data_IF_862743844099
#
_entry.id   IF_862743844099
#
_cell.length_a   1.000
_cell.length_b   1.000
_cell.length_c   1.000
_cell.angle_alpha   90.00
_cell.angle_beta   90.00
_cell.angle_gamma   90.00
#
_symmetry.space_group_name_H-M   'P 1'
#
loop_
_entity.id
_entity.type
_entity.pdbx_description
1 polymer ?
#
# COMPACT_ATOMS: atom_id res chain seq x y z
N UNK A 1 -31.81 4.88 -24.96
CA UNK A 1 -31.77 5.83 -23.99
C UNK A 1 -31.33 4.92 -22.90
N UNK A 2 -30.04 5.34 -21.59
CA UNK A 2 -29.67 4.46 -20.95
C UNK A 2 -30.89 3.85 -19.74
N UNK A 3 -30.89 2.99 -19.16
CA UNK A 3 -32.02 2.48 -18.50
C UNK A 3 -31.78 3.25 -16.81
N UNK A 4 -32.79 3.93 -16.71
CA UNK A 4 -32.65 4.57 -15.23
C UNK A 4 -32.20 3.66 -13.76
N UNK A 5 -32.75 2.71 -14.06
CA UNK A 5 -31.84 1.31 -13.00
C UNK A 5 -30.51 1.07 -13.47
N UNK A 6 -30.27 0.97 -14.28
CA UNK A 6 -28.42 0.65 -14.63
C UNK A 6 -27.54 2.09 -14.45
N UNK A 7 -27.99 3.33 -14.80
CA UNK A 7 -27.86 4.77 -14.06
C UNK A 7 -27.67 4.62 -12.92
N UNK A 8 -28.42 4.79 -11.88
CA UNK A 8 -28.94 4.73 -10.29
C UNK A 8 -27.74 3.46 -9.81
N UNK A 9 -27.46 2.56 -10.25
CA UNK A 9 -26.56 1.08 -9.66
C UNK A 9 -25.36 2.16 -10.18
N UNK A 10 -24.94 2.77 -10.96
CA UNK A 10 -23.44 3.08 -11.61
C UNK A 10 -23.64 4.52 -10.25
N UNK A 11 -24.30 4.98 -10.07
CA UNK A 11 -24.10 6.19 -9.18
C UNK A 11 -23.95 5.23 -7.74
N UNK A 12 -24.31 4.81 -7.36
CA UNK A 12 -24.44 4.35 -6.14
C UNK A 12 -22.77 3.25 -5.85
N UNK A 13 -22.24 2.56 -7.03
CA UNK A 13 -21.09 2.36 -7.14
C UNK A 13 -19.81 3.61 -7.07
N UNK A 14 -20.03 4.75 -7.45
CA UNK A 14 -19.28 5.75 -7.04
C UNK A 14 -19.11 6.24 -6.27
N UNK A 15 -20.92 6.23 -5.55
CA UNK A 15 -20.39 6.71 -4.19
C UNK A 15 -19.63 5.90 -3.49
N UNK A 16 -19.90 4.55 -3.41
CA UNK A 16 -19.37 3.77 -2.44
C UNK A 16 -17.95 3.63 -2.89
N UNK A 17 -17.27 3.89 -3.81
CA UNK A 17 -15.95 3.76 -4.25
C UNK A 17 -15.48 5.51 -2.96
N UNK A 18 -15.85 6.63 -3.58
CA UNK A 18 -15.75 7.63 -3.18
C UNK A 18 -15.59 7.75 -1.99
N UNK A 19 -16.42 6.94 -1.15
CA UNK A 19 -16.82 6.87 0.47
C UNK A 19 -15.49 6.19 0.50
N UNK A 20 -15.00 4.96 0.10
CA UNK A 20 -13.70 4.20 0.23
C UNK A 20 -12.45 4.76 0.03
N UNK A 21 -12.38 6.07 -0.63
CA UNK A 21 -11.31 6.84 -1.24
C UNK A 21 -11.46 7.68 -0.01
N UNK A 22 -12.25 8.39 0.90
CA UNK A 22 -12.04 9.12 1.59
C UNK A 22 -11.80 8.70 2.78
N UNK A 23 -12.06 7.65 3.36
CA UNK A 23 -11.42 6.44 4.11
C UNK A 23 -10.11 6.27 4.57
N UNK A 24 -9.22 6.19 2.67
CA UNK A 24 -8.28 4.79 3.04
C UNK A 24 -7.04 6.43 2.99
N UNK A 25 -6.00 5.60 3.72
CA UNK A 25 -5.01 6.49 4.13
C UNK A 25 -3.59 6.49 3.03
N UNK A 26 -3.64 5.43 2.58
CA UNK A 26 -3.05 4.98 1.33
C UNK A 26 -3.67 3.88 0.23
N UNK A 27 -3.88 4.44 -1.00
CA UNK A 27 -4.20 3.82 -1.81
C UNK A 27 -3.03 3.14 -3.42
N UNK A 28 -3.23 2.41 -4.15
CA UNK A 28 -2.11 1.79 -5.05
C UNK A 28 -2.97 1.34 -5.67
N UNK A 29 -2.63 2.30 -7.42
CA UNK A 29 -3.10 1.96 -8.13
C UNK A 29 -2.32 0.46 -9.65
N UNK A 30 -2.74 -0.66 -9.91
CA UNK A 30 -2.39 -1.40 -9.95
C UNK A 30 -2.96 -1.94 -11.46
N UNK A 31 -1.90 -2.24 -12.76
CA UNK A 31 -2.69 -3.39 -13.65
C UNK A 31 -2.10 -4.38 -13.18
N UNK A 32 -3.71 -5.73 -13.45
CA UNK A 32 -3.47 -7.08 -13.14
C UNK A 32 -3.30 -7.53 -14.25
N UNK A 33 -3.38 -7.02 -15.56
CA UNK A 33 -2.68 -8.35 -16.69
C UNK A 33 -1.83 -9.15 -16.41
N UNK A 34 -2.35 -10.45 -17.02
CA UNK A 34 -1.62 -11.49 -17.13
C UNK A 34 -1.53 -11.94 -15.48
N UNK A 35 -2.02 -11.91 -15.28
CA UNK A 35 -2.22 -12.96 -13.62
C UNK A 35 -2.72 -14.36 -13.57
N UNK A 36 -2.27 -15.34 -12.98
CA UNK A 36 -3.46 -16.15 -13.61
C UNK A 36 -4.39 -16.03 -11.66
N UNK A 37 -5.91 -16.59 -12.09
CA UNK A 37 -6.45 -16.72 -11.37
C UNK A 37 -6.13 -17.32 -9.32
N UNK A 38 -5.24 -18.26 -9.50
CA UNK A 38 -4.59 -19.02 -8.46
C UNK A 38 -3.84 -18.13 -7.58
N UNK A 39 -3.23 -17.05 -8.34
CA UNK A 39 -1.83 -16.31 -8.12
C UNK A 39 -3.13 -14.75 -7.49
N UNK A 40 -4.24 -14.35 -8.25
CA UNK A 40 -4.95 -13.00 -7.52
C UNK A 40 -5.95 -13.87 -6.69
N UNK A 41 -6.18 -14.69 -6.53
CA UNK A 41 -6.44 -15.72 -5.20
C UNK A 41 -5.82 -14.96 -3.78
N UNK A 42 -4.23 -15.71 -3.98
CA UNK A 42 -3.32 -16.14 -3.07
C UNK A 42 -3.22 -13.94 -2.97
N UNK A 43 -3.07 -13.47 -3.74
CA UNK A 43 -2.80 -11.68 -3.38
C UNK A 43 -4.04 -11.03 -2.77
N UNK A 44 -4.86 -11.37 -3.05
CA UNK A 44 -6.38 -10.92 -2.57
C UNK A 44 -6.58 -11.53 -0.83
N UNK A 45 -5.33 -13.13 -0.68
CA UNK A 45 -6.06 -13.57 0.59
C UNK A 45 -4.71 -12.42 1.56
N UNK A 46 -3.44 -12.56 0.90
CA UNK A 46 -2.66 -11.53 1.74
C UNK A 46 -3.10 -10.02 2.14
N UNK A 47 -4.04 -9.45 1.15
CA UNK A 47 -4.00 -8.11 1.55
C UNK A 47 -5.10 -8.17 2.15
N UNK A 48 -6.01 -9.27 2.65
CA UNK A 48 -6.95 -9.04 3.26
C UNK A 48 -6.55 -9.13 4.69
N UNK A 49 -5.68 -10.00 4.74
CA UNK A 49 -4.84 -10.75 6.18
C UNK A 49 -4.02 -9.18 6.63
N UNK A 50 -3.63 -8.63 5.65
CA UNK A 50 -2.93 -7.38 6.18
C UNK A 50 -3.95 -6.04 6.43
N UNK A 51 -5.20 -6.03 6.35
CA UNK A 51 -6.24 -5.22 6.18
C UNK A 51 -6.20 -4.42 4.92
N UNK A 52 -6.21 -4.78 3.99
CA UNK A 52 -5.84 -3.69 2.18
C UNK A 52 -7.33 -4.33 1.71
N UNK A 53 -7.78 -3.84 1.67
CA UNK A 53 -9.47 -3.45 0.45
C UNK A 53 -8.55 -3.46 -0.78
N UNK A 54 -8.90 -4.93 -1.65
CA UNK A 54 -8.10 -4.77 -2.79
C UNK A 54 -9.32 -5.32 -3.78
N UNK A 55 -9.81 -4.51 -4.79
CA UNK A 55 -10.77 -4.53 -6.11
C UNK A 55 -10.72 -3.86 -6.90
N UNK A 56 -11.27 -4.79 -8.36
CA UNK A 56 -11.37 -3.98 -9.76
C UNK A 56 -12.08 -3.03 -10.13
N UNK A 57 -11.53 -2.49 -10.72
CA UNK A 57 -12.85 -1.34 -10.71
C UNK A 57 -12.36 -0.31 -12.41
N UNK A 58 -13.64 -0.54 -12.90
CA UNK A 58 -13.83 0.35 -14.08
C UNK A 58 -13.29 1.81 -14.18
N UNK A 59 -12.21 1.48 -14.91
CA UNK A 59 -11.72 2.91 -15.23
C UNK A 59 -12.24 4.25 -15.56
N UNK A 60 -14.10 4.11 -15.79
CA UNK A 60 -14.81 5.79 -16.34
C UNK A 60 -15.46 5.77 -14.66
N UNK A 61 -15.35 4.38 -13.90
CA UNK A 61 -16.15 4.97 -12.32
C UNK A 61 -15.49 5.43 -11.42
N UNK A 62 -13.74 5.10 -11.84
CA UNK A 62 -12.88 5.26 -10.57
C UNK A 62 -12.38 6.56 -11.27
N UNK A 63 -12.43 7.43 -12.76
CA UNK A 63 -12.60 8.77 -12.80
C UNK A 63 -12.84 9.48 -12.64
N UNK A 64 -14.60 9.10 -12.52
CA UNK A 64 -16.08 9.86 -11.76
C UNK A 64 -15.78 10.12 -10.57
N UNK A 65 -15.20 9.07 -9.54
CA UNK A 65 -15.07 9.37 -8.32
C UNK A 65 -13.61 10.04 -7.68
N UNK A 66 -12.99 10.09 -8.94
CA UNK A 66 -12.06 10.93 -8.53
C UNK A 66 -11.77 12.32 -8.58
N UNK A 67 -12.50 12.18 -9.78
CA UNK A 67 -12.74 13.96 -10.33
C UNK A 67 -13.10 15.09 -9.44
N UNK A 68 -14.07 14.82 -8.09
CA UNK A 68 -14.66 15.44 -7.40
C UNK A 68 -13.48 15.68 -6.03
N UNK A 69 -12.76 14.71 -6.39
CA UNK A 69 -11.56 14.43 -4.53
C UNK A 69 -10.30 15.46 -5.62
N UNK A 70 -9.03 15.27 -4.66
CA UNK A 70 -7.82 15.55 -4.29
C UNK A 70 -6.85 15.13 -5.50
N UNK A 71 -7.70 13.74 -6.00
CA UNK A 71 -6.45 12.67 -6.68
C UNK A 71 -6.94 12.74 -8.32
N UNK A 72 -7.77 13.89 -8.69
CA UNK A 72 -7.66 14.29 -10.14
C UNK A 72 -6.66 14.05 -10.72
N UNK A 73 -5.44 14.16 -10.75
CA UNK A 73 -4.16 14.12 -10.86
C UNK A 73 -3.82 12.62 -11.61
N UNK A 74 -4.73 11.67 -10.77
CA UNK A 74 -4.50 10.20 -11.24
C UNK A 74 -4.99 9.78 -12.81
N UNK A 75 -5.89 10.82 -12.84
CA UNK A 75 -6.46 10.32 -14.14
C UNK A 75 -5.46 9.96 -15.63
N UNK A 76 -4.42 10.21 -15.36
CA UNK A 76 -3.38 9.56 -16.47
C UNK A 76 -3.21 8.05 -16.57
N UNK A 77 -2.99 7.64 -14.98
CA UNK A 77 -2.73 6.17 -14.69
C UNK A 77 -3.82 5.23 -14.67
N UNK A 78 -5.46 5.98 -15.32
CA UNK A 78 -6.54 5.06 -15.39
C UNK A 78 -6.59 4.83 -17.00
N UNK A 79 -5.55 4.22 -17.72
CA UNK A 79 -5.62 3.45 -19.20
C UNK A 79 -5.30 2.12 -18.93
N UNK A 80 -5.92 0.98 -19.68
CA UNK A 80 -6.03 -0.25 -19.46
C UNK A 80 -6.86 -1.52 -18.33
N UNK A 81 -6.14 -2.03 -17.75
CA UNK A 81 -6.58 -2.83 -16.81
C UNK A 81 -6.05 -1.98 -15.59
N UNK A 82 -6.94 -1.86 -14.50
CA UNK A 82 -7.25 -1.19 -13.30
C UNK A 82 -7.50 -1.73 -11.75
N UNK A 83 -7.03 -2.09 -11.14
CA UNK A 83 -7.07 -2.30 -9.96
C UNK A 83 -6.82 -1.50 -8.86
N UNK A 84 -7.52 -1.48 -7.93
CA UNK A 84 -7.05 -0.14 -6.76
C UNK A 84 -7.06 -1.33 -5.10
N UNK A 85 -6.51 -1.09 -4.76
CA UNK A 85 -5.64 -1.81 -3.21
C UNK A 85 -5.64 -0.42 -2.42
N UNK A 86 -6.47 -0.32 -1.16
CA UNK A 86 -7.05 0.72 -0.04
C UNK A 86 -6.36 0.11 0.94
N UNK A 87 -5.45 1.06 1.70
CA UNK A 87 -5.06 0.38 3.03
C UNK A 87 -5.60 2.05 4.26
N UNK A 88 -6.17 1.94 5.39
CA UNK A 88 -7.01 2.27 6.22
C UNK A 88 -5.98 2.65 7.37
N UNK A 89 -5.10 1.68 7.53
CA UNK A 89 -4.48 1.90 9.31
C UNK A 89 -2.88 1.77 8.85
N UNK A 90 -1.99 1.24 7.48
CA UNK A 90 -1.16 0.68 7.63
C UNK A 90 -0.55 1.40 6.21
N UNK A 91 0.40 2.27 6.54
CA UNK A 91 0.79 3.00 5.05
C UNK A 91 1.57 2.03 4.48
N UNK A 92 2.09 1.17 4.73
CA UNK A 92 3.27 -0.20 3.75
C UNK A 92 2.83 -1.14 4.08
N UNK A 93 1.86 -1.63 4.62
CA UNK A 93 1.00 -3.06 3.93
C UNK A 93 0.67 -3.28 2.64
N UNK A 94 0.29 -2.22 1.64
CA UNK A 94 -0.25 -2.13 1.09
C UNK A 94 1.11 -2.12 -0.46
N UNK A 95 1.94 -1.10 -0.24
CA UNK A 95 2.79 -0.93 -0.83
C UNK A 95 4.04 -2.41 -1.36
N UNK A 96 4.14 -2.97 0.27
CA UNK A 96 5.32 -3.90 0.38
C UNK A 96 4.55 -5.44 -0.44
N UNK A 97 3.29 -5.43 -0.02
CA UNK A 97 2.56 -6.45 -0.55
C UNK A 97 2.47 -6.65 -2.06
N UNK A 98 2.34 -5.62 -2.91
CA UNK A 98 2.03 -5.17 -4.23
C UNK A 98 3.42 -5.34 -5.05
N UNK A 99 4.44 -4.47 -4.13
CA UNK A 99 6.01 -4.67 -4.71
C UNK A 99 6.46 -5.93 -4.89
N UNK A 100 6.42 -7.00 -3.80
CA UNK A 100 6.74 -8.20 -3.65
C UNK A 100 6.16 -9.00 -4.63
N UNK A 101 4.43 -8.89 -5.10
CA UNK A 101 3.73 -9.36 -5.54
C UNK A 101 4.22 -9.31 -7.26
N UNK A 102 4.89 -7.83 -7.76
CA UNK A 102 5.57 -7.22 -8.95
C UNK A 102 6.90 -8.12 -9.16
N UNK A 103 7.31 -8.41 -8.34
CA UNK A 103 8.92 -8.89 -8.56
C UNK A 103 8.86 -10.28 -8.85
N UNK A 104 7.48 -11.45 -8.31
CA UNK A 104 7.33 -12.33 -9.02
C UNK A 104 6.70 -12.66 -10.11
N UNK A 105 5.85 -11.51 -10.84
CA UNK A 105 4.96 -11.09 -12.49
C UNK A 105 5.53 -10.06 -12.59
N UNK A 106 6.35 -10.19 -13.84
CA UNK A 106 6.74 -8.84 -14.48
C UNK A 106 5.33 -8.59 -15.35
N UNK A 107 4.50 -8.99 -15.88
CA UNK A 107 3.33 -8.44 -16.15
C UNK A 107 2.39 -7.64 -15.29
N UNK A 108 2.62 -7.62 -14.00
CA UNK A 108 1.72 -6.64 -13.01
C UNK A 108 2.45 -5.61 -12.63
N UNK A 109 2.10 -4.41 -12.95
CA UNK A 109 2.68 -3.17 -12.07
C UNK A 109 2.10 -2.35 -12.09
N UNK A 110 2.91 -1.52 -11.00
CA UNK A 110 2.36 -0.93 -10.10
C UNK A 110 2.32 0.62 -11.62
N UNK A 111 1.06 1.22 -11.38
CA UNK A 111 0.81 2.49 -11.90
C UNK A 111 1.16 3.89 -11.34
N UNK A 112 0.18 3.79 -10.02
CA UNK A 112 0.69 5.26 -9.20
C UNK A 112 -0.07 4.76 -8.17
N UNK A 113 0.09 5.82 -6.85
CA UNK A 113 -0.54 5.81 -5.59
C UNK A 113 -0.95 6.81 -4.98
N UNK A 114 -1.45 7.41 -3.79
CA UNK A 114 -1.90 8.23 -3.62
C UNK A 114 -1.16 8.01 -2.01
N UNK A 115 -1.12 8.93 -1.41
CA UNK A 115 -0.83 8.54 0.28
C UNK A 115 -0.87 10.21 1.13
N UNK A 116 -2.39 10.01 1.90
CA UNK A 116 -2.88 11.11 2.41
C UNK A 116 -3.50 11.58 1.46
N UNK A 117 -3.32 12.82 0.92
CA UNK A 117 -4.21 13.63 -0.40
C UNK A 117 -3.37 14.30 -1.49
N UNK A 118 -1.86 13.29 -1.47
CA UNK A 118 -0.73 13.51 -2.57
C UNK A 118 -0.96 12.33 -3.20
N UNK A 119 -0.72 12.58 -4.36
CA UNK A 119 -0.59 11.79 -5.78
C UNK A 119 0.75 11.28 -5.89
N UNK A 120 1.48 10.00 -5.25
CA UNK A 120 2.83 9.87 -5.24
C UNK A 120 3.34 8.99 -6.52
N UNK A 121 4.12 8.61 -7.23
CA UNK A 121 4.65 8.35 -8.37
C UNK A 121 5.43 7.14 -7.86
N UNK A 122 5.51 5.74 -8.84
CA UNK A 122 6.36 4.51 -8.50
C UNK A 122 7.15 4.50 -7.67
N UNK A 123 8.07 5.04 -8.34
CA UNK A 123 9.01 5.66 -7.21
C UNK A 123 9.20 5.51 -5.61
N UNK A 124 8.18 6.31 -5.65
CA UNK A 124 7.75 6.69 -3.94
C UNK A 124 7.21 5.44 -3.33
N UNK A 125 6.51 4.85 -4.14
CA UNK A 125 5.35 3.39 -3.60
C UNK A 125 6.91 2.63 -2.97
N UNK A 126 7.67 2.16 -3.98
CA UNK A 126 8.82 1.51 -4.23
C UNK A 126 9.21 1.51 -3.28
N UNK A 127 9.91 2.96 -2.55
CA UNK A 127 10.38 3.21 -1.45
C UNK A 127 9.66 2.49 -0.05
N UNK A 128 8.28 3.07 0.20
CA UNK A 128 7.42 2.71 0.31
C UNK A 128 7.60 1.09 1.08
N UNK A 129 7.36 0.73 -0.09
CA UNK A 129 7.88 -0.73 0.06
C UNK A 129 8.46 -1.85 0.73
N UNK A 130 10.02 -1.04 0.62
CA UNK A 130 10.98 -1.49 1.62
C UNK A 130 11.17 -0.94 2.84
N UNK A 131 10.04 -0.01 3.25
CA UNK A 131 10.22 0.06 4.74
C UNK A 131 9.64 -1.35 5.56
N UNK A 132 9.82 -1.17 6.41
CA UNK A 132 9.15 -2.43 7.25
C UNK A 132 8.02 -2.12 8.45
N UNK A 133 6.74 -2.38 8.71
CA UNK A 133 5.81 -2.49 9.42
C UNK A 133 6.07 -1.33 10.48
N UNK A 134 4.99 -0.74 11.11
CA UNK A 134 5.08 0.09 11.89
C UNK A 134 5.46 0.40 12.85
N UNK A 135 4.80 -1.56 13.72
CA UNK A 135 5.93 -2.18 14.66
C UNK A 135 7.09 -2.00 14.80
N UNK A 136 7.69 -2.27 13.50
CA UNK A 136 9.21 -2.62 13.47
C UNK A 136 9.98 -1.16 13.75
N UNK A 137 9.56 -0.36 12.37
CA UNK A 137 9.70 0.80 12.78
C UNK A 137 9.93 1.68 14.12
N UNK A 138 8.40 1.77 15.36
CA UNK A 138 8.92 2.26 16.12
C UNK A 138 9.70 1.42 17.00
N UNK A 139 10.06 0.26 17.18
CA UNK A 139 10.37 -0.72 17.72
C UNK A 139 12.31 -0.39 17.78
N UNK A 140 12.66 -0.47 16.20
CA UNK A 140 13.90 0.72 15.58
C UNK A 140 14.14 1.99 16.16
N UNK A 141 13.52 3.06 16.49
CA UNK A 141 13.41 3.95 17.20
C UNK A 141 13.90 3.79 18.60
N UNK A 142 12.94 2.87 19.21
CA UNK A 142 13.48 2.11 20.74
C UNK A 142 14.77 1.78 21.22
N UNK A 143 14.85 1.02 19.70
CA UNK A 143 16.37 0.88 19.72
C UNK A 143 17.21 1.81 19.45
N UNK A 144 17.12 2.64 18.82
CA UNK A 144 18.04 3.54 18.92
C UNK A 144 18.28 4.71 19.61
N UNK A 145 17.63 5.15 20.79
CA UNK A 145 17.71 5.82 22.37
C UNK A 145 18.42 4.81 23.52
N UNK A 146 17.84 3.44 23.05
CA UNK A 146 18.96 2.53 24.20
C UNK A 146 20.25 2.26 23.42
N UNK A 147 20.39 2.55 22.56
CA UNK A 147 22.03 1.64 21.99
C UNK A 147 22.93 2.45 22.51
N UNK A 148 23.17 3.69 22.88
CA UNK A 148 24.02 4.02 23.91
C UNK A 148 24.30 3.40 24.99
N UNK A 149 23.22 3.44 25.87
CA UNK A 149 23.20 2.62 27.40
C UNK A 149 23.45 1.45 27.46
N UNK A 150 23.32 0.49 26.31
CA UNK A 150 23.56 -0.72 25.93
C UNK A 150 25.33 -1.06 25.63
N UNK A 151 25.56 0.24 24.44
CA UNK A 151 27.17 -0.13 24.44
C UNK A 151 27.58 0.22 25.40
N UNK A 152 27.27 1.30 26.70
CA UNK A 152 28.59 2.10 27.66
C UNK A 152 28.19 0.31 28.48
N UNK A 153 27.04 -0.02 28.89
CA UNK A 153 26.64 -1.28 29.68
C UNK A 153 27.66 -2.36 29.39
N UNK A 154 27.42 -2.87 27.68
CA UNK A 154 28.33 -3.95 27.18
C UNK A 154 30.02 -3.64 27.43
N UNK A 155 30.48 -2.34 27.27
CA UNK A 155 31.79 -2.16 27.29
C UNK A 155 32.25 -2.40 28.87
N UNK A 156 31.83 -2.46 29.85
CA UNK A 156 31.91 -2.34 31.32
C UNK A 156 31.79 -3.89 31.21
N UNK A 157 30.62 -4.41 31.03
CA UNK A 157 31.04 -6.06 30.53
C UNK A 157 31.94 -6.63 30.68
N UNK A 158 32.48 -6.27 29.50
CA UNK A 158 33.97 -6.53 28.37
C UNK A 158 35.11 -6.53 29.09
N UNK A 159 34.99 -5.59 29.88
CA UNK A 159 36.07 -5.34 30.82
C UNK A 159 36.20 -6.20 31.91
N UNK A 160 34.91 -6.41 32.70
CA UNK A 160 35.12 -7.39 33.74
C UNK A 160 35.48 -8.65 33.31
N UNK A 161 34.87 -9.17 32.18
CA UNK A 161 35.12 -10.52 31.55
C UNK A 161 36.44 -10.78 31.54
N UNK A 162 37.51 -9.51 30.71
CA UNK A 162 38.91 -9.69 30.65
C UNK A 162 39.87 -9.62 32.07
N UNK A 163 39.13 -9.27 33.04
CA UNK A 163 39.75 -9.24 34.27
C UNK A 163 39.83 -10.61 35.28
N UNK A 164 38.41 -11.45 34.18
CA UNK A 164 37.98 -13.02 34.94
C UNK A 164 39.06 -13.97 34.34
N UNK A 165 39.27 -13.41 32.84
CA UNK A 165 39.74 -14.36 32.56
C UNK A 165 41.43 -14.36 32.39
N UNK A 166 41.62 -13.11 33.16
CA UNK A 166 43.64 -13.00 33.22
C UNK A 166 43.91 -13.62 34.95
#
# INVERSE_FOLDING_TARGET
MPNAAVLELKQKQVAEISAKLEKAIVGVVVDYKGITVADDTKLRKELRENGVDYFVVKNTLLGRAIADTCYADMSFALEGTTAIALADEDYTAAARILSKFAESHPDFKIKTGFLDDKVVDTATIDALAKLPTKEVLLATVCNAFQAPIAAFARAVQAIVDKENEA
#
